data_IF_352512450939
#
_entry.id   IF_352512450939
#
_cell.length_a   1.000
_cell.length_b   1.000
_cell.length_c   1.000
_cell.angle_alpha   90.00
_cell.angle_beta   90.00
_cell.angle_gamma   90.00
#
_symmetry.space_group_name_H-M   'P 1'
#
loop_
_entity.id
_entity.type
_entity.pdbx_description
1 polymer ?
#
# COMPACT_ATOMS: atom_id res chain seq x y z
N UNK A 1 35.40 11.63 72.16
CA UNK A 1 34.50 13.29 71.62
C UNK A 1 34.35 12.39 69.93
N UNK A 2 32.93 12.18 69.68
CA UNK A 2 33.05 12.05 68.39
C UNK A 2 33.21 13.11 67.64
N UNK A 3 33.66 12.84 66.02
CA UNK A 3 33.71 13.83 65.11
C UNK A 3 32.93 12.88 63.55
N UNK A 4 31.96 13.22 63.68
CA UNK A 4 31.46 12.85 62.35
C UNK A 4 31.86 12.92 61.66
N UNK A 5 32.62 12.23 60.77
CA UNK A 5 33.14 12.48 59.35
C UNK A 5 32.15 12.85 58.23
N UNK A 6 31.79 13.62 57.84
CA UNK A 6 30.21 14.17 56.70
C UNK A 6 31.30 13.83 55.56
N UNK A 7 30.82 12.60 54.67
CA UNK A 7 31.16 11.80 53.64
C UNK A 7 30.59 12.95 52.49
N UNK A 8 31.32 13.62 51.81
CA UNK A 8 31.17 14.90 50.73
C UNK A 8 31.38 13.85 49.46
N UNK A 9 31.46 12.64 49.04
CA UNK A 9 31.62 11.88 48.14
C UNK A 9 30.06 11.80 47.13
N UNK A 10 29.11 11.59 47.58
CA UNK A 10 27.92 11.60 47.26
C UNK A 10 27.37 12.58 46.46
N UNK A 11 28.07 13.80 46.89
CA UNK A 11 27.22 14.98 46.05
C UNK A 11 27.78 15.21 44.47
N UNK A 12 29.08 14.32 44.51
CA UNK A 12 30.18 14.55 42.63
C UNK A 12 29.77 13.58 41.97
N UNK A 13 29.43 12.18 42.52
CA UNK A 13 28.50 11.31 41.90
C UNK A 13 26.94 11.41 41.27
N UNK A 14 26.23 12.45 42.00
CA UNK A 14 25.22 12.38 41.62
C UNK A 14 25.05 13.68 40.22
N UNK A 15 26.07 14.76 40.68
CA UNK A 15 26.37 15.81 39.59
C UNK A 15 27.21 15.07 38.43
N UNK A 16 27.19 13.97 38.27
CA UNK A 16 28.27 13.34 37.18
C UNK A 16 27.13 12.22 36.37
N UNK A 17 26.23 11.79 37.68
CA UNK A 17 24.94 10.58 36.87
C UNK A 17 24.03 12.06 35.96
N UNK A 18 23.93 13.24 36.45
CA UNK A 18 23.15 14.20 36.44
C UNK A 18 23.08 14.85 34.60
N UNK A 19 24.72 14.63 34.59
CA UNK A 19 25.05 15.81 33.59
C UNK A 19 25.33 14.26 32.33
N UNK A 20 25.82 13.34 32.59
CA UNK A 20 25.92 12.39 31.24
C UNK A 20 24.59 11.67 30.63
N UNK A 21 23.65 11.67 31.52
CA UNK A 21 22.05 11.38 31.24
C UNK A 21 21.61 12.00 29.95
N UNK A 22 21.41 13.39 29.47
CA UNK A 22 20.97 14.28 28.86
C UNK A 22 21.42 14.04 27.19
N UNK A 23 22.71 13.07 27.32
CA UNK A 23 23.58 13.35 25.72
C UNK A 23 23.29 11.92 25.66
N UNK A 24 22.94 10.85 25.94
CA UNK A 24 22.66 9.41 25.69
C UNK A 24 21.39 9.78 24.99
N UNK A 25 20.62 10.17 25.91
CA UNK A 25 18.85 10.18 25.01
C UNK A 25 18.84 11.07 24.40
N UNK A 26 19.86 12.03 23.59
CA UNK A 26 19.40 13.08 22.28
C UNK A 26 20.23 12.57 20.96
N UNK A 27 21.26 11.97 21.36
CA UNK A 27 21.48 10.73 19.87
C UNK A 27 20.76 9.65 20.05
N UNK A 28 20.04 8.82 21.05
CA UNK A 28 19.06 7.57 20.87
C UNK A 28 17.80 8.08 19.92
N UNK A 29 17.44 9.56 20.55
CA UNK A 29 16.23 9.99 19.70
C UNK A 29 15.84 10.36 18.68
N UNK A 30 17.41 10.46 17.72
CA UNK A 30 17.71 10.47 16.49
C UNK A 30 17.71 9.26 15.22
N UNK A 31 17.60 8.39 15.76
CA UNK A 31 17.80 6.95 15.18
C UNK A 31 16.32 5.87 14.60
N UNK A 32 15.30 6.56 14.90
CA UNK A 32 14.01 6.05 14.31
C UNK A 32 13.80 6.96 12.90
N UNK A 33 14.38 7.14 11.91
CA UNK A 33 14.12 7.73 10.46
C UNK A 33 14.17 6.57 9.34
N UNK A 34 15.10 5.29 9.78
CA UNK A 34 15.52 4.50 8.44
C UNK A 34 14.37 3.50 8.14
N UNK A 35 13.66 2.77 9.41
CA UNK A 35 12.67 2.06 9.16
C UNK A 35 11.64 2.42 8.46
N UNK A 36 11.09 3.64 8.82
CA UNK A 36 9.57 3.85 8.09
C UNK A 36 9.68 4.55 6.47
N UNK A 37 11.24 5.29 6.71
CA UNK A 37 11.44 5.88 4.74
C UNK A 37 11.53 5.09 3.88
N UNK A 38 11.80 3.30 4.04
CA UNK A 38 11.62 2.60 2.97
C UNK A 38 10.26 1.98 2.72
N UNK A 39 9.15 2.17 3.84
CA UNK A 39 8.30 1.66 3.48
C UNK A 39 6.94 2.96 3.18
N UNK A 40 7.49 4.12 3.48
CA UNK A 40 6.46 5.05 2.74
C UNK A 40 6.25 5.17 1.22
N UNK A 41 7.26 4.65 0.53
CA UNK A 41 6.59 5.01 -0.74
C UNK A 41 5.59 3.34 -1.28
N UNK A 42 5.94 2.56 -0.62
CA UNK A 42 4.97 1.32 -0.22
C UNK A 42 3.72 2.09 -0.17
N UNK A 43 3.41 2.64 1.20
CA UNK A 43 2.20 2.91 1.80
C UNK A 43 1.79 3.87 1.33
N UNK A 44 2.42 5.03 0.66
CA UNK A 44 1.70 6.06 -0.51
C UNK A 44 1.32 4.98 -1.63
N UNK A 45 1.70 4.11 -2.15
CA UNK A 45 0.88 3.53 -3.41
C UNK A 45 -0.34 3.06 -3.17
N UNK A 46 0.05 2.07 -1.92
CA UNK A 46 -1.53 1.39 -1.58
C UNK A 46 -2.77 2.57 -1.08
N UNK A 47 -2.15 3.81 -0.72
CA UNK A 47 -3.26 4.34 0.17
C UNK A 47 -3.41 5.16 -1.35
N UNK A 48 -3.16 5.50 -2.32
CA UNK A 48 -3.14 5.95 -3.87
C UNK A 48 -4.27 5.27 -4.29
N UNK A 49 -3.91 3.94 -4.67
CA UNK A 49 -4.74 3.04 -5.05
C UNK A 49 -6.32 2.39 -4.32
N UNK A 50 -5.95 2.59 -3.08
CA UNK A 50 -6.77 2.19 -2.67
C UNK A 50 -8.31 3.30 -2.41
N UNK A 51 -7.81 4.44 -2.36
CA UNK A 51 -8.39 5.49 -2.43
C UNK A 51 -9.40 5.59 -3.98
N UNK A 52 -8.39 5.24 -5.09
CA UNK A 52 -8.81 5.54 -6.46
C UNK A 52 -9.79 4.26 -6.48
N UNK A 53 -9.53 3.54 -5.76
CA UNK A 53 -10.28 2.36 -6.07
C UNK A 53 -11.90 2.08 -5.11
N UNK A 54 -11.83 3.11 -4.30
CA UNK A 54 -13.26 3.46 -4.00
C UNK A 54 -13.96 4.48 -4.27
N UNK A 55 -13.61 4.60 -5.63
CA UNK A 55 -14.54 5.43 -6.33
C UNK A 55 -15.36 4.55 -6.95
N UNK A 56 -15.20 3.16 -7.00
CA UNK A 56 -15.86 2.08 -7.60
C UNK A 56 -17.25 2.17 -6.65
N UNK A 57 -17.39 2.33 -6.04
CA UNK A 57 -18.44 2.42 -4.81
C UNK A 57 -19.48 3.11 -5.80
N UNK A 58 -19.13 4.93 -5.55
CA UNK A 58 -20.10 5.53 -6.48
C UNK A 58 -20.67 5.25 -8.04
N UNK A 59 -19.88 4.27 -8.48
CA UNK A 59 -19.83 3.79 -9.77
C UNK A 59 -20.64 2.96 -9.41
N UNK A 60 -20.44 1.93 -8.73
CA UNK A 60 -21.62 1.01 -8.45
C UNK A 60 -23.46 1.49 -8.16
N UNK A 61 -23.13 2.68 -7.92
CA UNK A 61 -24.89 3.56 -7.87
C UNK A 61 -24.86 4.46 -8.85
N UNK A 62 -24.17 4.50 -10.00
CA UNK A 62 -24.48 5.46 -10.76
C UNK A 62 -25.66 5.05 -11.95
N UNK A 63 -26.59 5.59 -12.52
CA UNK A 63 -27.62 5.69 -13.45
C UNK A 63 -27.12 4.80 -14.60
N UNK A 64 -27.63 3.87 -15.04
CA UNK A 64 -27.78 3.14 -16.28
C UNK A 64 -27.35 3.91 -17.70
N UNK A 65 -27.80 4.92 -17.95
CA UNK A 65 -27.65 5.75 -18.79
C UNK A 65 -26.39 6.60 -18.99
N UNK A 66 -25.93 6.66 -17.63
CA UNK A 66 -24.61 6.62 -17.87
C UNK A 66 -23.46 5.70 -18.13
N UNK A 67 -23.42 4.41 -17.88
CA UNK A 67 -22.94 3.37 -18.15
C UNK A 67 -23.19 2.95 -19.53
N UNK A 68 -23.91 3.07 -20.12
CA UNK A 68 -24.18 3.40 -21.48
C UNK A 68 -23.52 4.59 -22.66
N UNK A 69 -23.37 5.27 -21.65
CA UNK A 69 -23.04 6.86 -22.43
C UNK A 69 -21.41 6.71 -22.35
N UNK A 70 -20.83 5.99 -21.15
CA UNK A 70 -19.96 5.98 -21.02
C UNK A 70 -19.01 4.81 -22.03
N UNK A 71 -19.97 3.34 -21.88
CA UNK A 71 -19.11 2.39 -22.91
C UNK A 71 -19.16 2.73 -24.38
N UNK A 72 -20.58 4.00 -24.82
CA UNK A 72 -20.32 4.40 -26.31
C UNK A 72 -18.89 5.30 -26.18
N UNK A 73 -18.47 6.04 -25.56
CA UNK A 73 -17.48 6.73 -25.19
C UNK A 73 -15.98 5.90 -25.90
N UNK A 74 -16.15 4.55 -24.53
CA UNK A 74 -15.05 3.54 -25.14
C UNK A 74 -15.08 2.73 -26.77
N UNK A 75 -15.92 3.00 -27.37
CA UNK A 75 -16.01 2.68 -28.81
C UNK A 75 -16.97 1.38 -28.52
N UNK A 76 -17.48 1.11 -27.57
CA UNK A 76 -18.64 -0.19 -27.32
C UNK A 76 -19.78 -0.14 -27.70
N UNK A 77 -20.53 0.01 -28.73
CA UNK A 77 -21.77 0.05 -29.45
C UNK A 77 -22.51 -0.61 -29.03
N UNK A 78 -22.69 -1.96 -28.78
CA UNK A 78 -23.62 -3.03 -28.49
C UNK A 78 -23.39 -3.32 -27.11
N UNK A 79 -24.08 -2.08 -26.16
CA UNK A 79 -24.10 -2.44 -24.91
C UNK A 79 -25.67 -2.73 -24.30
N UNK A 80 -25.66 -4.46 -24.30
CA UNK A 80 -26.40 -4.91 -23.80
C UNK A 80 -27.70 -4.66 -22.69
N UNK A 81 -28.82 -3.94 -22.78
CA UNK A 81 -29.65 -3.45 -22.02
C UNK A 81 -30.28 -5.03 -21.34
N UNK A 82 -29.81 -5.58 -21.10
CA UNK A 82 -29.91 -6.85 -19.88
C UNK A 82 -29.81 -6.45 -18.95
N UNK A 83 -31.04 -7.08 -17.85
CA UNK A 83 -30.60 -6.66 -16.54
C UNK A 83 -29.59 -7.46 -15.61
N UNK A 84 -28.40 -8.34 -16.51
CA UNK A 84 -27.88 -9.57 -16.00
C UNK A 84 -26.15 -8.31 -16.18
N UNK A 85 -26.46 -7.58 -17.23
CA UNK A 85 -25.53 -6.38 -17.69
C UNK A 85 -25.09 -5.68 -16.98
N UNK A 86 -26.01 -5.05 -16.18
CA UNK A 86 -26.01 -3.84 -15.18
C UNK A 86 -26.17 -4.55 -14.07
N UNK A 87 -26.48 -5.62 -13.41
CA UNK A 87 -26.13 -6.79 -12.12
C UNK A 87 -24.61 -6.84 -12.32
N UNK A 88 -23.92 -7.76 -13.60
CA UNK A 88 -22.78 -7.69 -13.01
C UNK A 88 -21.41 -6.78 -12.74
N UNK A 89 -21.81 -5.30 -13.55
CA UNK A 89 -21.10 -4.25 -13.65
C UNK A 89 -21.13 -3.92 -12.51
N UNK A 90 -22.19 -3.70 -11.89
CA UNK A 90 -22.21 -3.13 -10.53
C UNK A 90 -21.90 -4.22 -9.34
N UNK A 91 -22.46 -5.17 -9.54
CA UNK A 91 -21.46 -6.39 -8.83
C UNK A 91 -20.14 -6.25 -8.77
N UNK A 92 -19.54 -6.10 -9.79
CA UNK A 92 -17.49 -5.97 -10.09
C UNK A 92 -17.51 -4.56 -9.58
N UNK A 93 -18.37 -3.87 -9.57
CA UNK A 93 -17.74 -2.11 -9.15
C UNK A 93 -17.46 -1.99 -7.35
N UNK A 94 -18.85 -2.68 -6.72
CA UNK A 94 -18.78 -3.15 -5.34
C UNK A 94 -17.81 -3.56 -4.81
N UNK A 95 -17.33 -4.70 -5.54
CA UNK A 95 -16.06 -5.72 -5.33
C UNK A 95 -14.82 -4.66 -5.42
N UNK A 96 -14.50 -3.97 -6.39
CA UNK A 96 -13.44 -3.32 -6.67
C UNK A 96 -13.68 -2.12 -5.30
N UNK A 97 -14.51 -1.88 -4.90
CA UNK A 97 -14.81 -0.80 -4.07
C UNK A 97 -14.56 -1.48 -2.61
N UNK A 98 -14.42 -3.02 -2.02
CA UNK A 98 -13.92 -3.74 -1.25
C UNK A 98 -12.71 -3.67 -0.99
N UNK A 99 -12.02 -4.10 -2.20
CA UNK A 99 -10.82 -3.95 -2.71
C UNK A 99 -9.98 -3.21 -2.45
N UNK A 100 -10.28 -1.69 -2.57
CA UNK A 100 -10.03 -0.47 -1.93
C UNK A 100 -9.79 -0.29 -0.51
N UNK A 101 -11.03 -0.93 -0.08
CA UNK A 101 -10.98 -1.30 1.95
C UNK A 101 -10.12 -1.94 2.22
N UNK A 102 -9.82 -3.01 1.82
CA UNK A 102 -8.55 -3.94 1.89
C UNK A 102 -7.35 -3.40 1.87
N UNK A 103 -7.06 -2.62 0.41
CA UNK A 103 -5.77 -2.13 0.74
C UNK A 103 -5.27 -0.69 1.34
N UNK A 104 -6.37 0.03 1.53
CA UNK A 104 -6.16 1.01 3.08
C UNK A 104 -6.11 0.16 4.00
N UNK A 105 -6.51 -0.89 4.49
CA UNK A 105 -6.28 -1.47 6.09
C UNK A 105 -4.84 -2.30 5.49
N UNK A 106 -4.32 -2.77 4.57
CA UNK A 106 -3.02 -3.04 4.28
C UNK A 106 -1.75 -1.74 4.64
N UNK A 107 -2.71 -1.17 4.53
CA UNK A 107 -1.20 0.64 4.54
C UNK A 107 -1.51 0.84 5.83
N UNK A 108 -2.46 0.67 6.78
CA UNK A 108 -2.60 1.19 8.10
C UNK A 108 -1.18 0.75 8.78
N UNK A 109 -0.65 -0.92 8.95
CA UNK A 109 0.37 -1.66 9.15
C UNK A 109 0.98 -2.58 8.32
N UNK A 110 1.55 -1.82 7.50
CA UNK A 110 2.43 -2.11 6.86
C UNK A 110 3.74 -3.71 7.18
N UNK A 111 4.25 -3.48 8.14
CA UNK A 111 4.74 -4.02 9.50
C UNK A 111 4.34 -4.88 9.10
N UNK A 112 2.76 -5.09 9.99
CA UNK A 112 2.47 -6.62 10.19
C UNK A 112 1.95 -7.41 8.97
N UNK A 113 1.78 -6.24 7.46
CA UNK A 113 0.80 -7.14 6.39
C UNK A 113 1.60 -7.32 5.60
N UNK A 114 3.01 -7.17 5.38
CA UNK A 114 4.08 -7.02 4.71
C UNK A 114 4.10 -9.08 3.91
N UNK A 115 3.99 -9.89 4.70
CA UNK A 115 4.03 -10.75 3.66
C UNK A 115 2.65 -11.23 2.72
N UNK A 116 1.41 -10.53 3.39
CA UNK A 116 -0.18 -10.30 2.37
C UNK A 116 0.05 -9.51 0.83
N UNK A 117 0.98 -8.50 1.96
CA UNK A 117 1.55 -7.36 0.28
C UNK A 117 2.21 -8.35 -0.65
N UNK A 118 2.79 -9.27 -0.31
CA UNK A 118 3.42 -10.14 -1.51
C UNK A 118 2.71 -10.78 -1.99
N UNK A 119 1.96 -11.85 -1.67
CA UNK A 119 0.86 -12.44 -2.20
C UNK A 119 -0.08 -11.75 -3.13
N UNK A 120 -0.47 -10.47 -2.70
CA UNK A 120 -1.22 -9.25 -3.27
C UNK A 120 -0.53 -8.84 -5.07
N UNK A 121 0.81 -8.84 -4.51
CA UNK A 121 1.30 -8.28 -5.53
C UNK A 121 1.51 -9.39 -6.46
N UNK A 122 1.85 -10.65 -6.51
CA UNK A 122 2.01 -11.97 -7.20
C UNK A 122 0.44 -12.29 -7.92
N UNK A 123 -0.27 -12.04 -7.04
CA UNK A 123 -1.93 -12.05 -7.42
C UNK A 123 -2.46 -10.90 -8.43
N UNK A 124 -2.29 -9.90 -8.12
CA UNK A 124 -2.38 -8.39 -8.94
C UNK A 124 -1.84 -8.99 -10.83
N UNK A 125 -0.51 -9.74 -10.49
CA UNK A 125 0.55 -9.74 -11.79
C UNK A 125 -0.48 -11.05 -12.40
N UNK A 126 -0.56 -12.37 -11.48
CA UNK A 126 -1.66 -12.86 -12.43
C UNK A 126 -2.88 -12.99 -12.48
N UNK A 127 -3.64 -11.11 -12.09
CA UNK A 127 -5.03 -10.77 -12.24
C UNK A 127 -4.79 -10.25 -13.75
N UNK A 128 -3.80 -9.65 -13.91
CA UNK A 128 -3.19 -9.06 -15.27
C UNK A 128 -3.42 -9.81 -16.44
N UNK A 129 -2.78 -11.05 -16.26
CA UNK A 129 -2.29 -12.00 -17.10
C UNK A 129 -4.03 -13.07 -17.34
N UNK A 130 -5.00 -12.56 -16.36
CA UNK A 130 -6.31 -13.21 -16.44
C UNK A 130 -7.45 -12.32 -17.39
N UNK A 131 -6.93 -10.99 -17.10
CA UNK A 131 -7.90 -9.99 -17.39
C UNK A 131 -7.40 -9.96 -19.13
N UNK A 132 -5.83 -9.69 -19.40
CA UNK A 132 -5.88 -10.56 -20.72
C UNK A 132 -6.42 -11.80 -21.85
N UNK A 133 -6.72 -12.51 -21.04
CA UNK A 133 -7.52 -13.96 -21.54
C UNK A 133 -9.03 -13.36 -21.33
N UNK A 134 -9.46 -13.17 -20.70
CA UNK A 134 -10.93 -12.74 -20.37
C UNK A 134 -11.69 -11.46 -21.47
N UNK A 135 -10.45 -10.42 -21.77
CA UNK A 135 -10.72 -9.41 -22.45
C UNK A 135 -11.13 -9.65 -23.95
N UNK A 136 -9.68 -10.73 -24.16
CA UNK A 136 -9.44 -11.43 -25.63
C UNK A 136 -10.67 -12.47 -26.24
N UNK A 137 -11.46 -13.20 -24.94
CA UNK A 137 -12.20 -14.03 -24.87
C UNK A 137 -13.97 -13.10 -25.28
N UNK A 138 -14.18 -11.78 -23.93
CA UNK A 138 -15.09 -11.00 -24.71
C UNK A 138 -14.83 -10.15 -26.09
N UNK A 139 -14.02 -10.38 -26.27
CA UNK A 139 -14.04 -9.46 -28.10
C UNK A 139 -13.95 -7.80 -27.60
N UNK A 140 -13.19 -7.73 -26.86
CA UNK A 140 -13.26 -6.10 -26.42
C UNK A 140 -11.85 -5.49 -27.29
N UNK A 141 -11.98 -4.31 -27.21
CA UNK A 141 -10.99 -3.37 -28.57
C UNK A 141 -9.37 -3.63 -27.98
N UNK A 142 -8.89 -4.17 -28.40
CA UNK A 142 -6.82 -4.66 -28.21
C UNK A 142 -6.35 -3.69 -27.64
N UNK A 143 -6.69 -2.12 -28.20
CA UNK A 143 -6.36 -1.51 -27.25
C UNK A 143 -6.26 -1.13 -25.48
N UNK A 144 -7.64 -1.89 -25.36
CA UNK A 144 -8.39 -1.77 -24.42
C UNK A 144 -7.62 -2.69 -23.46
N UNK A 145 -7.71 -3.75 -24.49
CA UNK A 145 -7.22 -5.12 -23.50
C UNK A 145 -5.92 -4.80 -22.85
N UNK A 146 -4.91 -4.43 -24.57
CA UNK A 146 -3.62 -4.25 -23.53
C UNK A 146 -3.52 -2.77 -22.79
N UNK A 147 -4.05 -2.31 -22.93
CA UNK A 147 -3.75 -1.27 -21.85
C UNK A 147 -4.09 -1.73 -20.48
N UNK A 148 -5.26 -1.81 -19.98
CA UNK A 148 -5.52 -2.83 -18.90
C UNK A 148 -4.57 -3.98 -18.30
N UNK A 149 -4.23 -4.35 -19.04
CA UNK A 149 -3.49 -6.19 -18.81
C UNK A 149 -1.95 -5.58 -18.54
N UNK A 150 -1.78 -4.76 -19.15
CA UNK A 150 0.11 -4.23 -19.31
C UNK A 150 -0.47 -3.38 -18.24
N UNK A 151 -1.45 -2.36 -17.49
CA UNK A 151 -1.08 -1.45 -16.84
C UNK A 151 -1.33 -2.64 -15.11
N UNK A 152 -2.14 -3.46 -15.24
CA UNK A 152 -2.20 -3.96 -14.18
C UNK A 152 -0.93 -5.06 -13.64
N UNK A 153 -0.40 -5.74 -14.67
CA UNK A 153 0.77 -6.22 -15.07
C UNK A 153 1.66 -5.26 -13.74
N UNK A 154 1.97 -4.46 -14.63
CA UNK A 154 3.15 -3.53 -14.18
C UNK A 154 3.14 -2.66 -13.01
N UNK A 155 1.60 -2.63 -12.52
CA UNK A 155 1.21 -2.19 -10.88
C UNK A 155 1.64 -3.67 -9.82
N UNK A 156 1.51 -4.88 -10.38
CA UNK A 156 1.89 -6.04 -9.12
C UNK A 156 3.01 -5.80 -9.38
N UNK A 157 4.10 -5.83 -10.40
CA UNK A 157 5.64 -5.48 -10.45
C UNK A 157 6.02 -4.49 -9.41
N UNK A 158 5.48 -3.08 -9.99
CA UNK A 158 5.71 -2.12 -8.87
C UNK A 158 5.30 -2.35 -7.25
N UNK A 159 4.22 -2.98 -7.25
CA UNK A 159 4.26 -3.69 -5.81
C UNK A 159 5.20 -4.68 -5.01
N UNK A 160 5.78 -5.60 -6.10
CA UNK A 160 6.85 -6.39 -6.12
C UNK A 160 8.06 -5.62 -5.27
N UNK A 161 8.73 -4.54 -6.77
CA UNK A 161 10.32 -3.73 -6.01
C UNK A 161 8.87 -3.05 -5.04
N UNK A 162 8.59 -2.34 -4.63
CA UNK A 162 8.67 -1.72 -3.48
C UNK A 162 8.40 -2.15 -1.77
N UNK A 163 8.24 -3.54 -2.40
CA UNK A 163 8.09 -4.63 -1.00
C UNK A 163 9.31 -4.94 -0.90
N UNK A 164 9.85 -5.04 -2.35
CA UNK A 164 11.95 -5.69 -1.62
C UNK A 164 12.34 -4.56 -1.08
N UNK A 165 12.00 -3.24 -1.86
CA UNK A 165 12.99 -1.98 -1.29
C UNK A 165 12.61 -1.33 -0.22
N UNK A 166 11.53 -1.33 -0.08
CA UNK A 166 11.49 -1.45 1.67
C UNK A 166 12.18 -2.51 2.79
N UNK A 167 12.54 -3.66 2.08
CA UNK A 167 13.09 -4.86 2.72
C UNK A 167 14.95 -4.21 2.74
N UNK A 168 15.85 -4.05 2.02
CA UNK A 168 16.89 -3.60 1.76
C UNK A 168 17.02 -2.71 2.69
N UNK A 169 16.55 -1.83 3.45
CA UNK A 169 16.94 -0.67 4.35
C UNK A 169 17.66 -1.17 5.86
N UNK A 170 17.36 -2.69 5.86
CA UNK A 170 18.09 -3.01 7.29
C UNK A 170 19.02 -3.77 7.01
N UNK A 171 19.95 -3.85 6.09
CA UNK A 171 21.34 -4.72 6.27
C UNK A 171 22.39 -3.46 6.95
N UNK A 172 22.58 -3.46 8.06
CA UNK A 172 23.88 -3.17 8.58
C UNK A 172 25.02 -4.33 7.76
N UNK A 173 25.56 -3.52 6.69
CA UNK A 173 26.97 -3.94 6.21
C UNK A 173 27.63 -4.25 7.38
N UNK A 174 27.65 -5.56 8.79
CA UNK A 174 29.07 -6.45 9.22
C UNK A 174 29.81 -6.77 8.20
N UNK A 175 30.82 -5.91 7.57
CA UNK A 175 32.55 -6.92 7.06
C UNK A 175 32.34 -8.08 8.09
N UNK A 176 33.02 -9.07 7.51
CA UNK A 176 33.63 -9.96 7.95
C UNK A 176 34.37 -10.68 7.27
#
# INVERSE_FOLDING_TARGET
MSRLRTNNNATSEQLNYEKETPAVNAEQKSSSPSLDSGLLPLRLFLQFVGLVTLLAFPAAMMPEKWMVEIAKLLGIHSFPAAPLTFYLARHLSILYGFVGIGLLVLARDLVRYRPLVRYLAVGTIAFGVAQFVVDSMAGMPSWWTWGESISTVAGGGLLVWLNRAGSSGGRPIQDA
#
